data_IF_171972813597
#
_entry.id   IF_171972813597
#
_cell.length_a   1.000
_cell.length_b   1.000
_cell.length_c   1.000
_cell.angle_alpha   90.00
_cell.angle_beta   90.00
_cell.angle_gamma   90.00
#
_symmetry.space_group_name_H-M   'P 1'
#
loop_
_entity.id
_entity.type
_entity.pdbx_description
1 polymer ?
#
# COMPACT_ATOMS: atom_id res chain seq x y z
N UNK A 1 41.49 45.77 49.88
CA UNK A 1 39.96 45.74 49.30
C UNK A 1 40.09 44.35 48.54
N UNK A 2 39.44 43.60 48.70
CA UNK A 2 39.33 41.65 48.17
C UNK A 2 37.98 42.48 47.52
N UNK A 3 37.99 41.78 46.41
CA UNK A 3 36.78 41.43 45.43
C UNK A 3 36.61 40.43 45.49
N UNK A 4 35.29 40.65 45.44
CA UNK A 4 34.58 39.27 45.98
C UNK A 4 34.12 38.59 44.36
N UNK A 5 35.05 37.94 43.88
CA UNK A 5 34.47 37.05 42.50
C UNK A 5 33.28 36.63 42.93
N UNK A 6 32.08 36.28 42.16
CA UNK A 6 30.83 35.72 42.10
C UNK A 6 31.22 34.75 41.11
N UNK A 7 30.86 33.97 41.29
CA UNK A 7 31.25 31.98 40.50
C UNK A 7 30.05 31.94 40.24
N UNK A 8 29.32 31.79 39.19
CA UNK A 8 28.54 31.91 38.08
C UNK A 8 28.55 30.47 38.54
N UNK A 9 27.91 28.82 39.06
CA UNK A 9 27.95 28.03 38.41
C UNK A 9 26.84 27.39 37.85
N UNK A 10 27.55 27.51 35.98
CA UNK A 10 26.54 26.95 35.27
C UNK A 10 25.24 25.84 36.21
N UNK A 11 24.01 25.93 36.06
CA UNK A 11 22.86 25.38 35.89
C UNK A 11 22.91 24.24 34.56
N UNK A 12 23.38 23.06 34.85
CA UNK A 12 23.38 21.87 34.32
C UNK A 12 21.82 21.57 34.33
N UNK A 13 20.62 21.38 33.88
CA UNK A 13 20.02 20.64 33.49
C UNK A 13 20.15 20.03 33.04
N UNK A 14 19.55 18.40 33.24
CA UNK A 14 19.67 17.19 32.40
C UNK A 14 19.05 17.66 31.51
N UNK A 15 19.46 16.96 29.87
CA UNK A 15 18.23 17.03 28.93
C UNK A 15 18.14 16.19 29.00
N UNK A 16 16.22 16.15 28.92
CA UNK A 16 15.27 15.19 29.28
C UNK A 16 15.49 13.78 28.00
N UNK A 17 15.87 12.96 28.67
CA UNK A 17 15.64 11.70 27.72
C UNK A 17 14.64 11.32 26.75
N UNK A 18 15.10 11.52 25.26
CA UNK A 18 14.28 11.19 24.43
C UNK A 18 13.37 10.05 24.44
N UNK A 19 11.72 10.03 24.69
CA UNK A 19 11.13 9.60 24.88
C UNK A 19 10.03 9.07 23.72
N UNK A 20 10.44 7.80 23.02
CA UNK A 20 9.79 7.13 22.01
C UNK A 20 8.47 7.11 22.22
N UNK A 21 7.55 7.28 20.96
CA UNK A 21 5.85 7.57 21.56
C UNK A 21 6.01 6.73 19.70
N UNK A 22 5.14 5.89 20.11
CA UNK A 22 4.77 5.26 19.02
C UNK A 22 3.15 5.66 18.84
N UNK A 23 2.79 6.88 17.91
CA UNK A 23 1.69 6.80 17.05
C UNK A 23 1.03 6.44 16.40
N UNK A 24 0.05 5.45 16.97
CA UNK A 24 -0.74 5.04 15.49
C UNK A 24 -1.01 5.69 14.31
N UNK A 25 -0.53 5.45 13.32
CA UNK A 25 -1.22 5.95 11.46
C UNK A 25 -2.02 5.13 11.44
N UNK A 26 -2.78 5.46 10.56
CA UNK A 26 -3.99 4.93 9.75
C UNK A 26 -3.19 4.47 8.20
N UNK A 27 -3.62 3.29 8.43
CA UNK A 27 -2.63 2.83 6.69
C UNK A 27 -3.51 2.01 5.91
N UNK A 28 -3.23 2.27 4.28
CA UNK A 28 -4.64 1.51 3.66
C UNK A 28 -4.62 -0.22 4.28
N UNK A 29 -5.62 -0.58 4.54
CA UNK A 29 -6.39 -2.40 4.61
C UNK A 29 -5.03 -2.73 3.84
N UNK A 30 -5.93 -2.56 2.32
CA UNK A 30 -5.20 -3.20 0.94
C UNK A 30 -3.85 -2.73 0.69
N UNK A 31 -2.65 -3.31 0.86
CA UNK A 31 -1.00 -3.08 0.79
C UNK A 31 -0.58 -3.45 -0.90
N UNK A 32 -1.31 -4.45 -1.26
CA UNK A 32 -0.98 -5.43 -2.83
C UNK A 32 -2.33 -5.41 -3.30
N UNK A 33 -2.73 -5.33 -5.01
CA UNK A 33 -3.88 -5.72 -5.55
C UNK A 33 -3.18 -6.75 -6.16
N UNK A 34 -3.63 -7.77 -6.46
CA UNK A 34 -2.98 -8.90 -7.42
C UNK A 34 -2.72 -8.28 -8.86
N UNK A 35 -2.42 -9.02 -9.66
CA UNK A 35 -1.66 -8.49 -11.16
C UNK A 35 -2.97 -9.16 -11.73
N UNK A 36 -3.25 -7.85 -12.46
CA UNK A 36 -4.59 -7.80 -13.89
C UNK A 36 -3.89 -8.90 -14.83
N UNK A 37 -4.66 -10.12 -15.24
CA UNK A 37 -4.48 -10.91 -16.30
C UNK A 37 -4.36 -9.94 -17.57
N UNK A 38 -3.63 -10.43 -18.43
CA UNK A 38 -3.61 -10.04 -19.98
C UNK A 38 -4.99 -11.14 -20.59
N UNK A 39 -5.70 -10.58 -21.10
CA UNK A 39 -6.78 -11.40 -21.66
C UNK A 39 -6.84 -11.33 -23.16
N UNK A 40 -6.89 -12.28 -23.45
CA UNK A 40 -7.17 -12.92 -25.07
C UNK A 40 -7.82 -11.88 -25.93
N UNK A 41 -9.22 -11.46 -25.37
CA UNK A 41 -9.89 -10.03 -26.02
C UNK A 41 -9.11 -8.69 -26.37
N UNK A 42 -7.92 -8.62 -25.61
CA UNK A 42 -7.14 -7.50 -25.74
C UNK A 42 -5.95 -7.40 -26.75
N UNK A 43 -5.87 -8.41 -27.22
CA UNK A 43 -5.31 -8.90 -28.32
C UNK A 43 -5.40 -9.16 -30.07
N UNK A 44 -7.08 -9.23 -29.77
CA UNK A 44 -7.88 -8.95 -30.85
C UNK A 44 -7.09 -8.09 -31.72
N UNK A 45 -7.99 -7.94 -33.28
CA UNK A 45 -7.31 -6.94 -33.96
C UNK A 45 -8.65 -5.89 -34.09
N UNK A 46 -8.92 -4.82 -34.14
CA UNK A 46 -10.08 -3.95 -34.26
C UNK A 46 -11.32 -4.55 -35.29
N UNK A 47 -10.55 -5.40 -36.84
CA UNK A 47 -11.98 -5.54 -37.50
C UNK A 47 -11.97 -7.30 -36.84
N UNK A 48 -11.44 -7.86 -35.64
CA UNK A 48 -11.72 -9.57 -35.62
C UNK A 48 -13.33 -9.68 -35.59
N UNK A 49 -13.55 -11.13 -36.28
CA UNK A 49 -14.97 -11.61 -36.90
C UNK A 49 -15.47 -11.43 -35.16
N UNK A 50 -17.18 -11.55 -35.33
CA UNK A 50 -17.72 -11.70 -34.19
C UNK A 50 -17.70 -13.28 -33.20
N UNK A 51 -16.71 -14.47 -34.26
CA UNK A 51 -16.61 -15.46 -34.05
C UNK A 51 -15.74 -15.65 -33.07
N UNK A 52 -14.12 -14.60 -33.57
CA UNK A 52 -13.04 -14.48 -32.70
C UNK A 52 -12.84 -13.64 -31.53
N UNK A 53 -14.01 -12.81 -31.63
CA UNK A 53 -14.30 -12.09 -30.21
C UNK A 53 -15.01 -13.12 -28.82
N UNK A 54 -16.16 -13.90 -29.33
CA UNK A 54 -16.73 -14.79 -28.86
C UNK A 54 -16.37 -16.03 -28.07
N UNK A 55 -14.89 -16.26 -28.96
CA UNK A 55 -13.68 -17.68 -28.47
C UNK A 55 -12.80 -16.82 -27.42
N UNK A 56 -12.50 -15.47 -27.84
CA UNK A 56 -11.79 -15.23 -27.04
C UNK A 56 -11.63 -14.75 -25.60
N UNK A 57 -13.24 -14.36 -25.39
CA UNK A 57 -14.22 -14.11 -24.04
C UNK A 57 -14.76 -15.35 -23.59
N UNK A 58 -14.79 -16.65 -24.47
CA UNK A 58 -15.22 -18.12 -23.66
C UNK A 58 -13.51 -18.25 -22.75
N UNK A 59 -12.18 -18.21 -23.56
CA UNK A 59 -11.04 -18.52 -22.91
C UNK A 59 -11.02 -17.55 -21.95
N UNK A 60 -10.94 -15.96 -21.60
CA UNK A 60 -11.04 -15.32 -20.59
C UNK A 60 -11.95 -15.36 -19.51
N UNK A 61 -13.15 -15.95 -19.64
CA UNK A 61 -13.87 -16.37 -18.67
C UNK A 61 -13.82 -16.87 -17.45
N UNK A 62 -12.83 -18.13 -17.18
CA UNK A 62 -12.16 -19.16 -16.59
C UNK A 62 -11.42 -18.02 -15.48
N UNK A 63 -10.39 -17.23 -16.47
CA UNK A 63 -9.24 -16.59 -15.66
C UNK A 63 -9.74 -15.02 -15.03
N UNK A 64 -10.75 -14.84 -15.65
CA UNK A 64 -11.65 -13.67 -15.04
C UNK A 64 -11.98 -13.86 -13.68
N UNK A 65 -12.84 -15.17 -13.59
CA UNK A 65 -13.89 -15.57 -12.71
C UNK A 65 -12.85 -15.81 -11.38
N UNK A 66 -11.58 -16.30 -11.65
CA UNK A 66 -10.31 -17.07 -10.78
C UNK A 66 -9.80 -15.04 -9.91
N UNK A 67 -9.87 -14.45 -10.93
CA UNK A 67 -9.27 -13.17 -10.30
C UNK A 67 -9.94 -12.20 -9.61
N UNK A 68 -11.33 -12.02 -9.95
CA UNK A 68 -12.38 -11.62 -9.35
C UNK A 68 -12.69 -12.02 -8.00
N UNK A 69 -12.22 -13.81 -7.91
CA UNK A 69 -12.35 -14.11 -6.36
C UNK A 69 -10.99 -13.80 -5.58
N UNK A 70 -9.72 -13.25 -6.49
CA UNK A 70 -8.90 -13.03 -5.86
C UNK A 70 -8.96 -11.69 -5.36
N UNK A 71 -9.68 -10.96 -6.00
CA UNK A 71 -10.31 -9.13 -5.66
C UNK A 71 -10.85 -9.38 -4.04
N UNK A 72 -12.01 -9.79 -4.19
CA UNK A 72 -13.20 -10.45 -3.00
C UNK A 72 -11.94 -10.93 -1.95
N UNK A 73 -11.34 -11.70 -2.10
CA UNK A 73 -10.28 -11.85 -0.88
C UNK A 73 -9.78 -10.74 -0.55
N UNK A 74 -8.81 -9.91 -1.29
CA UNK A 74 -7.82 -9.43 -0.83
C UNK A 74 -9.49 -7.98 0.53
N UNK A 75 -10.41 -7.80 -0.25
CA UNK A 75 -11.23 -7.30 0.37
C UNK A 75 -11.80 -7.59 1.51
N UNK A 76 -11.73 -8.89 1.56
CA UNK A 76 -12.46 -9.68 2.77
C UNK A 76 -11.56 -9.68 4.05
N UNK A 77 -10.70 -9.75 3.37
CA UNK A 77 -9.00 -9.50 4.50
C UNK A 77 -9.14 -8.08 5.31
N UNK A 78 -10.19 -7.14 4.85
CA UNK A 78 -10.06 -6.24 5.76
C UNK A 78 -11.08 -5.43 6.18
N UNK A 79 -12.34 -6.49 6.70
CA UNK A 79 -13.26 -6.07 7.11
C UNK A 79 -13.51 -6.81 8.50
#
# INVERSE_FOLDING_TARGET
MLGVGLVVTGCQTPQPAATVVKVPVMVKCVSAAPARPTFAIQKLLPDASDGEKVLALARDLPVHLKYEAQLEAVIAGCI
#
